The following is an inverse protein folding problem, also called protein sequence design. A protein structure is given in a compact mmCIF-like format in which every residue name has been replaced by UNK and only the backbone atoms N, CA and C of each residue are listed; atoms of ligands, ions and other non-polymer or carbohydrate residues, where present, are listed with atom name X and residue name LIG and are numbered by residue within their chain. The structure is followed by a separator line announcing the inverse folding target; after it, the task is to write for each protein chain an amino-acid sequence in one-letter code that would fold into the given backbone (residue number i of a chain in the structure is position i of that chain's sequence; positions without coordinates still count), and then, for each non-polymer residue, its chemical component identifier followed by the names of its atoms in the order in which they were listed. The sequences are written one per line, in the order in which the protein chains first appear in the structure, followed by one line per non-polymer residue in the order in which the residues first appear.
data_IF_970542871189
#
_entry.id   IF_970542871189
#
_cell.length_a   1.000
_cell.length_b   1.000
_cell.length_c   1.000
_cell.angle_alpha   90.00
_cell.angle_beta   90.00
_cell.angle_gamma   90.00
#
_symmetry.space_group_name_H-M   'P 1'
#
loop_
_entity.id
_entity.type
_entity.pdbx_description
1 polymer ?
#
# COMPACT_ATOMS: atom_id res chain seq x y z
N UNK A 1 2.29 0.03 -40.14
CA UNK A 1 2.30 -0.47 -39.90
C UNK A 1 2.43 -1.82 -39.65
N UNK A 2 2.57 -2.55 -38.08
CA UNK A 2 3.12 -3.85 -37.37
C UNK A 2 2.24 -4.20 -36.76
N UNK A 3 1.50 -5.36 -37.93
CA UNK A 3 0.44 -5.88 -36.59
C UNK A 3 1.25 -6.65 -35.30
N UNK A 4 0.89 -5.75 -34.38
CA UNK A 4 0.64 -6.60 -33.08
C UNK A 4 -0.07 -8.11 -32.61
N UNK A 5 0.60 -8.62 -33.16
CA UNK A 5 -0.42 -10.41 -33.26
C UNK A 5 -1.08 -9.87 -32.31
N UNK A 6 -2.56 -10.39 -32.00
CA UNK A 6 -3.56 -10.41 -30.88
C UNK A 6 -3.41 -11.73 -30.25
N UNK A 7 -2.22 -13.05 -30.45
CA UNK A 7 -1.59 -13.99 -29.69
C UNK A 7 -1.27 -13.75 -28.07
N UNK A 8 -1.10 -12.58 -27.91
CA UNK A 8 -0.57 -12.52 -26.51
C UNK A 8 -1.43 -12.50 -25.95
N UNK A 9 -2.69 -13.27 -25.33
CA UNK A 9 -4.32 -12.81 -24.35
C UNK A 9 -4.22 -14.38 -23.75
N UNK A 10 -3.81 -15.08 -24.65
CA UNK A 10 -4.13 -16.64 -23.67
C UNK A 10 -2.84 -17.16 -23.25
N UNK A 11 -2.41 -16.92 -22.35
CA UNK A 11 -1.34 -17.94 -21.62
C UNK A 11 -0.80 -17.86 -19.84
N UNK A 12 -1.70 -17.82 -18.88
CA UNK A 12 -1.09 -17.66 -17.90
C UNK A 12 -0.20 -18.59 -17.12
N UNK A 13 -0.31 -20.09 -18.30
CA UNK A 13 0.32 -21.07 -18.16
C UNK A 13 0.67 -21.76 -19.90
N UNK A 14 0.83 -20.97 -20.79
CA UNK A 14 1.61 -20.98 -22.13
C UNK A 14 3.14 -21.94 -21.57
N UNK A 15 3.28 -23.56 -22.07
CA UNK A 15 4.79 -24.10 -21.06
C UNK A 15 5.55 -23.20 -21.93
N UNK A 16 5.94 -22.44 -21.24
CA UNK A 16 7.24 -21.12 -21.54
C UNK A 16 8.11 -21.91 -20.92
N UNK A 17 9.40 -22.07 -21.19
CA UNK A 17 10.17 -22.92 -20.34
C UNK A 17 10.29 -21.48 -19.41
N UNK A 18 10.22 -21.83 -18.02
CA UNK A 18 10.21 -20.88 -16.87
C UNK A 18 11.47 -19.84 -17.10
N UNK A 19 12.07 -19.21 -17.24
CA UNK A 19 12.94 -18.42 -16.82
C UNK A 19 14.08 -18.08 -16.03
N UNK A 20 15.12 -18.20 -15.52
CA UNK A 20 15.94 -17.53 -13.94
C UNK A 20 15.35 -16.09 -13.22
N UNK A 21 14.95 -15.32 -14.27
CA UNK A 21 14.41 -14.44 -13.68
C UNK A 21 12.85 -14.46 -13.14
N UNK A 22 12.09 -15.51 -13.62
CA UNK A 22 10.44 -15.71 -13.46
C UNK A 22 10.66 -16.57 -11.86
N UNK A 23 11.96 -17.70 -12.04
CA UNK A 23 12.14 -17.94 -10.79
C UNK A 23 12.48 -16.98 -9.27
N UNK A 24 13.24 -16.83 -10.07
CA UNK A 24 13.68 -15.55 -9.06
C UNK A 24 12.48 -14.30 -8.66
N UNK A 25 11.56 -13.98 -9.19
CA UNK A 25 10.28 -13.13 -9.41
C UNK A 25 9.87 -13.85 -8.14
N UNK A 26 9.57 -15.02 -7.81
CA UNK A 26 8.59 -15.75 -7.17
C UNK A 26 9.42 -15.76 -5.72
N UNK A 27 11.07 -16.43 -5.63
CA UNK A 27 11.44 -16.58 -4.64
C UNK A 27 11.82 -15.68 -3.82
N UNK A 28 12.39 -14.20 -4.22
CA UNK A 28 12.55 -13.05 -3.63
C UNK A 28 11.40 -12.38 -2.37
N UNK A 29 10.39 -12.49 -2.87
CA UNK A 29 8.98 -12.19 -1.91
C UNK A 29 8.44 -13.55 -0.79
N UNK A 30 8.85 -14.77 -1.49
CA UNK A 30 8.82 -15.74 -0.31
C UNK A 30 9.98 -15.83 0.69
N UNK A 31 11.04 -15.42 0.40
CA UNK A 31 12.38 -15.21 1.92
C UNK A 31 11.54 -14.36 2.30
N UNK A 32 10.63 -13.43 2.64
CA UNK A 32 10.09 -12.05 3.47
C UNK A 32 10.17 -12.72 4.71
N UNK A 33 9.73 -13.77 5.40
CA UNK A 33 9.67 -14.64 6.83
C UNK A 33 11.05 -14.82 7.50
N UNK A 34 12.34 -14.75 6.50
CA UNK A 34 13.43 -14.41 6.92
C UNK A 34 13.63 -12.55 7.12
N UNK A 35 14.18 -12.70 8.70
CA UNK A 35 14.54 -11.32 9.41
C UNK A 35 16.24 -11.18 9.97
N UNK A 36 16.80 -10.19 9.76
CA UNK A 36 18.35 -9.86 10.22
C UNK A 36 17.80 -8.64 10.75
N UNK A 37 18.13 -8.49 12.37
CA UNK A 37 18.26 -7.36 13.28
C UNK A 37 19.35 -6.60 13.13
N UNK A 38 19.88 -5.87 12.31
CA UNK A 38 20.81 -5.11 12.44
C UNK A 38 20.79 -3.63 11.85
N UNK A 39 20.49 -2.83 13.51
CA UNK A 39 20.29 -1.43 13.54
C UNK A 39 19.34 -1.43 13.52
N UNK A 40 18.43 -1.44 12.86
CA UNK A 40 17.06 -2.51 12.51
C UNK A 40 16.81 -3.47 12.36
N UNK A 41 15.09 -3.70 11.55
CA UNK A 41 14.71 -5.05 10.47
C UNK A 41 15.10 -4.64 9.59
N UNK A 42 15.81 -5.75 9.32
CA UNK A 42 16.04 -5.95 7.44
C UNK A 42 15.52 -7.37 7.36
N UNK A 43 14.36 -7.29 5.95
CA UNK A 43 14.12 -8.62 5.84
C UNK A 43 15.04 -9.41 4.20
N UNK A 44 15.06 -10.32 4.27
CA UNK A 44 16.00 -11.03 3.21
C UNK A 44 15.46 -10.37 1.42
N UNK A 45 14.42 -10.09 1.35
CA UNK A 45 14.02 -9.08 -0.08
C UNK A 45 14.88 -8.27 -0.21
N UNK A 46 15.15 -7.03 1.38
CA UNK A 46 15.61 -6.23 0.77
C UNK A 46 16.89 -6.19 0.59
N UNK A 47 17.75 -7.10 0.82
CA UNK A 47 18.82 -7.55 0.70
C UNK A 47 19.21 -8.23 -1.06
N UNK A 48 18.38 -9.17 -0.83
CA UNK A 48 18.26 -10.26 -2.43
C UNK A 48 18.35 -8.70 -3.46
N UNK A 49 17.72 -7.98 -3.15
CA UNK A 49 17.01 -7.26 -4.24
C UNK A 49 18.10 -5.96 -4.21
N UNK A 50 18.80 -5.91 -3.38
CA UNK A 50 19.96 -4.68 -3.30
C UNK A 50 21.03 -6.04 -4.04
N UNK A 51 21.42 -6.83 -3.64
CA UNK A 51 22.39 -7.37 -4.36
C UNK A 51 22.40 -7.64 -5.79
N UNK A 52 21.06 -7.66 -6.41
CA UNK A 52 20.74 -8.25 -7.75
C UNK A 52 20.73 -6.71 -8.78
N UNK A 53 20.79 -5.74 -7.55
CA UNK A 53 20.66 -4.18 -8.67
C UNK A 53 21.88 -4.58 -9.28
N UNK A 54 23.08 -4.76 -8.99
CA UNK A 54 23.70 -4.34 -9.94
C UNK A 54 24.38 -5.06 -11.47
N UNK A 55 23.61 -6.26 -11.40
CA UNK A 55 23.33 -7.03 -12.69
C UNK A 55 22.00 -6.77 -13.37
N UNK A 56 20.78 -6.05 -12.54
CA UNK A 56 19.85 -5.77 -12.97
C UNK A 56 20.07 -4.78 -13.99
N UNK A 57 21.38 -3.68 -13.50
CA UNK A 57 21.27 -2.37 -13.88
C UNK A 57 21.98 -2.20 -15.21
N UNK A 58 22.87 -3.13 -14.95
CA UNK A 58 23.78 -3.34 -16.00
C UNK A 58 23.23 -3.86 -17.23
N UNK A 59 22.43 -5.06 -17.35
CA UNK A 59 21.62 -5.47 -18.56
C UNK A 59 20.55 -4.68 -19.08
N UNK A 60 19.76 -4.04 -17.71
CA UNK A 60 18.32 -3.27 -18.05
C UNK A 60 18.41 -1.96 -17.83
N UNK A 61 19.86 -1.21 -16.96
CA UNK A 61 19.03 0.09 -16.41
C UNK A 61 18.65 1.29 -17.30
N UNK A 62 18.64 1.39 -18.67
CA UNK A 62 17.96 2.33 -19.74
C UNK A 62 16.10 2.48 -19.69
N UNK A 63 15.79 1.71 -18.48
CA UNK A 63 14.25 1.15 -18.88
C UNK A 63 14.15 1.91 -17.34
N UNK A 64 14.77 2.24 -16.66
CA UNK A 64 14.79 3.74 -15.59
C UNK A 64 14.83 4.70 -15.99
N UNK A 65 15.28 5.40 -17.07
CA UNK A 65 15.00 6.36 -17.71
C UNK A 65 14.07 6.77 -17.99
N UNK A 66 12.89 6.02 -18.34
CA UNK A 66 11.49 6.49 -18.83
C UNK A 66 10.96 7.48 -17.69
N UNK A 67 9.62 7.84 -18.12
CA UNK A 67 9.24 8.78 -17.50
C UNK A 67 9.00 8.80 -15.77
N UNK A 68 7.72 7.61 -15.60
CA UNK A 68 7.15 7.55 -14.92
C UNK A 68 8.62 7.02 -13.24
N UNK A 69 9.17 5.59 -13.62
CA UNK A 69 10.55 5.18 -12.66
C UNK A 69 11.88 6.53 -12.55
N UNK A 70 12.06 7.29 -13.95
CA UNK A 70 13.12 8.16 -13.46
C UNK A 70 12.25 9.51 -12.62
N UNK A 71 10.72 9.60 -12.41
CA UNK A 71 10.52 10.99 -11.45
C UNK A 71 9.92 10.41 -10.32
N UNK A 72 9.83 8.68 -9.98
CA UNK A 72 9.95 8.02 -8.46
C UNK A 72 11.17 8.27 -8.19
N UNK A 73 12.28 7.78 -9.09
CA UNK A 73 14.23 7.99 -8.52
C UNK A 73 14.55 9.44 -8.45
N UNK A 74 14.02 10.63 -9.42
CA UNK A 74 14.22 11.78 -8.89
C UNK A 74 13.72 12.02 -7.92
N UNK A 75 12.44 12.36 -7.32
CA UNK A 75 11.76 12.29 -6.23
C UNK A 75 11.90 11.56 -4.79
N UNK A 76 12.62 10.53 -5.01
CA UNK A 76 12.75 9.95 -3.65
C UNK A 76 14.24 10.26 -3.50
N UNK A 77 15.11 11.02 -4.55
CA UNK A 77 16.56 11.13 -3.89
C UNK A 77 16.48 12.25 -3.54
N UNK A 78 15.30 13.11 -3.69
CA UNK A 78 15.22 14.77 -3.21
C UNK A 78 14.86 14.93 -1.96
N UNK A 79 13.56 13.37 -1.81
CA UNK A 79 13.25 13.24 0.00
C UNK A 79 15.00 12.07 0.49
N UNK A 80 15.51 11.95 -0.13
CA UNK A 80 16.61 11.32 0.69
C UNK A 80 17.70 12.21 0.90
N UNK A 81 17.85 13.14 0.01
CA UNK A 81 18.77 14.49 0.00
C UNK A 81 18.06 15.42 1.29
N UNK A 82 17.22 15.57 1.22
CA UNK A 82 16.15 16.38 2.15
C UNK A 82 16.21 15.64 3.32
N UNK A 83 16.52 14.25 3.98
CA UNK A 83 16.31 13.84 5.25
C UNK A 83 18.20 14.04 5.61
N UNK A 84 18.52 13.94 4.64
CA UNK A 84 20.31 13.85 5.09
C UNK A 84 20.50 15.64 5.83
N UNK A 85 19.80 16.41 4.80
CA UNK A 85 20.07 17.55 5.23
C UNK A 85 19.29 18.04 6.74
N UNK A 86 18.29 17.32 7.26
CA UNK A 86 17.24 17.43 8.20
C UNK A 86 17.85 16.92 9.38
N UNK A 87 18.51 15.71 8.95
CA UNK A 87 19.21 15.19 10.13
C UNK A 87 20.33 15.66 10.56
N UNK A 88 21.35 16.18 9.68
CA UNK A 88 22.70 17.08 9.67
C UNK A 88 22.17 18.62 10.57
N UNK A 89 21.10 19.00 10.33
CA UNK A 89 20.57 20.52 11.00
C UNK A 89 20.23 20.28 12.37
N UNK A 90 19.12 19.14 12.48
CA UNK A 90 18.86 18.26 13.89
C UNK A 90 19.65 17.91 14.93
N UNK A 91 20.80 17.41 14.29
CA UNK A 91 21.92 16.50 14.93
C UNK A 91 21.62 15.41 15.78
N UNK A 92 20.67 14.73 14.52
CA UNK A 92 19.68 13.51 15.17
C UNK A 92 21.04 12.03 15.30
N UNK A 93 20.68 11.55 16.52
CA UNK A 93 21.51 10.82 16.23
C UNK A 93 22.04 9.23 15.52
N UNK A 94 23.39 8.63 15.43
CA UNK A 94 23.53 8.07 14.26
C UNK A 94 22.64 6.45 14.39
N UNK A 95 22.39 6.57 15.55
CA UNK A 95 21.15 5.49 15.75
C UNK A 95 19.95 5.65 14.66
N UNK A 96 19.40 6.62 15.15
CA UNK A 96 18.20 7.45 13.91
C UNK A 96 18.14 7.92 12.85
N UNK A 97 19.11 8.60 12.40
CA UNK A 97 19.51 8.92 11.31
C UNK A 97 20.05 7.69 9.82
N UNK A 98 21.01 7.32 10.77
CA UNK A 98 21.39 5.29 10.12
C UNK A 98 19.75 4.61 9.37
N UNK A 99 19.25 4.64 10.41
CA UNK A 99 17.49 3.82 10.00
C UNK A 99 16.87 4.64 9.20
N UNK A 100 16.95 6.05 9.15
CA UNK A 100 16.64 6.64 8.11
C UNK A 100 16.77 7.33 6.77
N UNK A 101 18.04 7.21 6.40
CA UNK A 101 18.50 7.25 5.32
C UNK A 101 18.53 5.84 4.79
N UNK A 102 18.94 4.39 5.38
CA UNK A 102 18.59 3.41 4.80
C UNK A 102 17.42 3.04 4.59
N UNK A 103 16.31 3.36 5.05
CA UNK A 103 14.64 3.09 4.64
C UNK A 103 14.40 3.67 3.85
N UNK A 104 15.21 5.10 2.97
CA UNK A 104 14.90 5.71 1.91
C UNK A 104 15.94 4.97 0.97
N UNK A 105 17.40 4.48 1.14
CA UNK A 105 18.09 4.36 0.40
C UNK A 105 17.54 3.08 0.23
N UNK A 106 17.30 1.95 0.75
CA UNK A 106 16.81 0.50 0.32
C UNK A 106 15.45 0.82 -0.55
N UNK A 107 14.77 1.71 -0.10
CA UNK A 107 13.82 1.73 -0.87
C UNK A 107 13.69 2.47 -2.18
N UNK A 108 14.97 3.16 -2.79
CA UNK A 108 15.20 3.15 -3.96
C UNK A 108 16.07 2.38 -5.18
N UNK A 109 16.63 1.73 -4.13
CA UNK A 109 17.63 0.46 -4.81
C UNK A 109 16.25 -0.53 -5.02
N UNK A 110 15.76 -1.01 -4.10
CA UNK A 110 14.24 -2.25 -4.10
C UNK A 110 13.43 -1.42 -5.26
N UNK A 111 13.31 -0.32 -5.38
CA UNK A 111 12.63 -0.09 -6.39
C UNK A 111 13.16 -0.29 -7.86
N UNK A 112 14.19 0.00 -8.46
CA UNK A 112 14.77 -0.48 -9.20
C UNK A 112 15.02 -1.75 -9.35
N UNK A 113 15.57 -2.64 -8.62
CA UNK A 113 15.59 -3.84 -8.94
C UNK A 113 14.43 -4.40 -9.13
N UNK A 114 13.21 -4.42 -8.69
CA UNK A 114 12.07 -4.53 -8.77
C UNK A 114 11.62 -3.82 -9.73
N UNK A 115 11.66 -2.98 -10.41
CA UNK A 115 11.54 -2.31 -11.30
C UNK A 115 11.54 -3.06 -12.60
N UNK A 116 13.07 -3.11 -12.95
CA UNK A 116 14.43 -4.20 -13.54
C UNK A 116 13.58 -5.77 -14.19
N UNK A 117 13.34 -6.32 -12.50
CA UNK A 117 12.85 -7.71 -13.15
C UNK A 117 11.39 -8.17 -13.34
N UNK A 118 10.37 -6.73 -13.10
CA UNK A 118 9.44 -7.08 -13.20
C UNK A 118 8.72 -6.55 -14.24
N UNK A 119 8.94 -5.17 -14.89
CA UNK A 119 8.50 -4.30 -15.92
C UNK A 119 8.37 -5.37 -16.98
N UNK A 120 6.97 -5.04 -18.24
CA UNK A 120 6.87 -5.76 -19.26
C UNK A 120 7.06 -7.01 -19.44
N UNK A 121 6.24 -7.90 -18.21
CA UNK A 121 6.22 -9.40 -17.88
C UNK A 121 4.85 -9.46 -16.79
N UNK A 122 3.70 -9.44 -17.12
CA UNK A 122 2.43 -9.60 -16.49
C UNK A 122 2.91 -11.22 -15.59
N UNK A 123 2.94 -12.04 -16.03
CA UNK A 123 3.36 -13.03 -15.46
C UNK A 123 4.52 -13.22 -14.04
N UNK A 124 5.28 -12.36 -14.42
CA UNK A 124 6.60 -12.22 -13.03
C UNK A 124 5.98 -11.28 -11.64
N UNK A 125 4.82 -10.39 -13.12
CA UNK A 125 3.91 -9.86 -11.60
C UNK A 125 2.94 -10.37 -10.60
N UNK A 126 2.48 -11.66 -11.48
CA UNK A 126 1.49 -12.74 -11.05
C UNK A 126 2.11 -13.26 -9.98
N UNK A 127 3.94 -14.03 -10.37
CA UNK A 127 4.94 -15.07 -9.55
C UNK A 127 4.98 -14.28 -8.46
N UNK A 128 5.67 -12.94 -8.51
CA UNK A 128 5.72 -12.18 -7.42
C UNK A 128 4.89 -11.88 -6.38
N UNK A 129 3.63 -11.28 -6.85
CA UNK A 129 2.56 -11.24 -6.27
C UNK A 129 1.76 -12.80 -5.08
N UNK A 130 2.19 -14.03 -6.12
CA UNK A 130 2.31 -15.13 -5.53
C UNK A 130 2.85 -15.35 -4.35
N UNK A 131 4.41 -15.33 -4.43
CA UNK A 131 5.54 -15.55 -3.44
C UNK A 131 5.47 -14.03 -2.34
N UNK A 132 4.43 -13.03 -2.91
CA UNK A 132 4.56 -12.40 -0.94
C UNK A 132 3.25 -12.91 -0.58
N UNK A 133 2.53 -13.55 -1.04
CA UNK A 133 1.55 -14.22 -0.23
C UNK A 133 1.96 -15.50 0.72
N UNK A 134 2.70 -15.92 0.25
CA UNK A 134 2.82 -17.38 0.08
C UNK A 134 3.94 -16.96 1.57
N UNK A 135 4.79 -16.07 1.14
CA UNK A 135 6.17 -15.66 2.13
C UNK A 135 5.14 -14.92 3.00
N UNK A 136 4.04 -14.18 3.19
CA UNK A 136 3.15 -13.38 4.16
C UNK A 136 2.86 -14.84 5.57
N UNK A 137 2.33 -15.56 4.78
CA UNK A 137 1.66 -17.12 5.60
C UNK A 137 2.84 -17.48 6.07
N UNK A 138 4.05 -18.03 5.60
CA UNK A 138 5.64 -18.32 6.18
C UNK A 138 6.06 -17.24 7.24
N UNK A 139 5.98 -16.08 7.06
CA UNK A 139 6.24 -14.86 7.86
C UNK A 139 5.74 -14.97 9.48
N UNK A 140 4.19 -15.46 9.48
CA UNK A 140 3.24 -16.14 10.40
C UNK A 140 3.73 -16.89 11.36
N UNK A 141 4.23 -18.07 10.83
CA UNK A 141 4.78 -19.24 11.25
C UNK A 141 6.12 -19.04 11.76
N UNK A 142 6.88 -18.31 11.06
CA UNK A 142 8.40 -18.78 11.34
C UNK A 142 9.29 -16.63 12.16
N UNK A 143 8.06 -15.96 12.42
CA UNK A 143 8.47 -14.80 12.68
C UNK A 143 7.19 -14.09 13.36
N UNK A 144 6.15 -14.84 14.05
CA UNK A 144 5.02 -14.34 14.96
C UNK A 144 5.05 -12.86 15.77
N UNK A 145 4.69 -11.61 14.92
CA UNK A 145 4.68 -10.44 15.99
C UNK A 145 4.05 -10.60 17.40
N UNK A 146 4.67 -9.75 18.17
CA UNK A 146 4.33 -9.87 19.30
C UNK A 146 2.29 -9.48 19.44
N UNK A 147 1.84 -8.90 18.36
CA UNK A 147 0.48 -8.62 18.49
C UNK A 147 -0.02 -9.50 18.05
N UNK A 148 0.17 -10.64 17.24
CA UNK A 148 -0.14 -11.58 16.62
C UNK A 148 -0.53 -12.85 17.47
N UNK A 149 -0.23 -12.91 18.96
CA UNK A 149 -1.08 -14.38 19.79
C UNK A 149 -2.46 -13.41 20.12
N UNK A 150 -2.75 -11.90 19.66
CA UNK A 150 -4.40 -11.55 20.09
C UNK A 150 -5.32 -11.35 19.55
N UNK A 151 -4.57 -11.11 17.88
CA UNK A 151 -5.23 -11.24 17.23
C UNK A 151 -4.42 -11.58 15.51
N UNK A 152 -4.63 -13.19 16.12
CA UNK A 152 -3.69 -13.57 14.29
C UNK A 152 -3.93 -12.90 12.87
N UNK A 153 -5.42 -13.02 12.96
CA UNK A 153 -5.65 -12.56 11.48
C UNK A 153 -5.31 -11.14 11.40
N UNK A 154 -5.57 -9.79 11.99
CA UNK A 154 -4.99 -8.92 11.90
C UNK A 154 -3.61 -8.75 11.75
N UNK A 155 -2.57 -8.65 12.82
CA UNK A 155 -1.07 -8.97 12.82
C UNK A 155 -0.45 -9.77 12.37
N UNK A 156 -1.53 -11.17 11.37
CA UNK A 156 -0.49 -12.02 11.00
C UNK A 156 -0.83 -12.50 9.37
N UNK A 157 -1.36 -13.34 8.93
CA UNK A 157 -1.59 -14.31 8.06
C UNK A 157 -2.92 -13.84 7.22
N UNK A 158 -3.80 -12.75 7.74
CA UNK A 158 -5.07 -12.29 7.03
C UNK A 158 -4.83 -11.35 6.24
N UNK A 159 -3.58 -10.79 5.64
CA UNK A 159 -3.31 -10.10 5.09
C UNK A 159 -2.58 -11.01 3.47
N UNK A 160 -1.98 -11.53 3.82
CA UNK A 160 -1.51 -12.55 2.63
C UNK A 160 -2.65 -13.31 2.66
N UNK A 161 -3.95 -14.32 2.83
CA UNK A 161 -4.83 -15.15 2.62
C UNK A 161 -5.53 -13.97 1.48
N UNK A 162 -5.68 -12.92 1.99
CA UNK A 162 -6.79 -11.65 1.24
C UNK A 162 -5.94 -11.27 -0.09
N UNK A 163 -4.60 -11.47 -0.20
CA UNK A 163 -3.90 -10.99 -0.92
C UNK A 163 -4.00 -12.34 -2.33
N UNK A 164 -4.15 -13.66 -1.43
CA UNK A 164 -4.08 -14.77 -2.40
C UNK A 164 -5.80 -14.88 -3.34
N UNK A 165 -6.46 -14.31 -2.58
CA UNK A 165 -7.99 -14.17 -2.65
C UNK A 165 -8.01 -13.16 -4.06
N UNK A 166 -7.26 -11.93 -3.99
CA UNK A 166 -7.15 -10.95 -4.70
C UNK A 166 -6.51 -11.77 -6.30
N UNK A 167 -5.60 -12.39 -6.24
CA UNK A 167 -4.46 -13.02 -7.08
C UNK A 167 -6.16 -14.45 -7.24
N UNK A 168 -6.66 -14.65 -6.77
CA UNK A 168 -7.90 -16.04 -7.42
C UNK A 168 -8.67 -14.93 -7.98
N UNK A 169 -9.20 -13.89 -7.51
CA UNK A 169 -10.05 -12.88 -7.99
C UNK A 169 -9.83 -12.92 -9.59
N UNK A 170 -8.38 -12.17 -9.83
CA UNK A 170 -7.88 -12.29 -10.67
C UNK A 170 -7.40 -13.05 -11.82
N UNK A 171 -7.39 -14.54 -11.93
CA UNK A 171 -7.14 -15.82 -12.68
C UNK A 171 -8.63 -16.06 -12.59
N UNK A 172 -9.74 -15.89 -11.99
CA UNK A 172 -11.00 -16.00 -12.48
C UNK A 172 -11.17 -14.99 -13.35
N UNK A 173 -11.05 -13.54 -13.34
CA UNK A 173 -11.38 -12.79 -14.01
C UNK A 173 -10.51 -13.40 -15.73
N UNK A 174 -9.60 -13.89 -15.77
CA UNK A 174 -8.92 -14.45 -16.80
C UNK A 174 -9.46 -15.03 -17.64
N UNK A 175 -9.88 -16.17 -16.65
CA UNK A 175 -11.02 -17.74 -17.41
C UNK A 175 -12.20 -16.97 -17.77
N UNK A 176 -12.51 -16.39 -16.92
CA UNK A 176 -14.48 -16.08 -17.27
C UNK A 176 -14.42 -14.77 -17.77
N UNK A 177 -13.88 -14.30 -19.46
CA UNK A 177 -13.77 -13.00 -19.25
C UNK A 177 -15.45 -12.78 -19.85
N UNK A 178 -16.21 -13.54 -19.96
CA UNK A 178 -17.70 -13.08 -19.63
C UNK A 178 -18.22 -13.29 -18.51
N UNK A 179 -18.15 -13.92 -17.60
CA UNK A 179 -18.64 -13.62 -16.31
C UNK A 179 -17.68 -12.64 -15.16
N UNK A 180 -17.70 -11.86 -15.39
CA UNK A 180 -17.05 -10.20 -14.33
C UNK A 180 -17.27 -9.83 -13.08
N UNK A 181 -18.62 -10.52 -12.56
CA UNK A 181 -19.49 -10.76 -11.29
C UNK A 181 -18.34 -11.40 -10.36
N UNK A 182 -17.72 -12.71 -10.62
CA UNK A 182 -17.31 -13.31 -9.74
C UNK A 182 -15.94 -12.93 -9.25
N UNK A 183 -15.21 -11.95 -9.65
CA UNK A 183 -13.98 -11.44 -9.19
C UNK A 183 -14.49 -10.59 -7.93
N UNK A 184 -15.59 -9.55 -8.49
CA UNK A 184 -16.49 -8.71 -7.36
C UNK A 184 -17.03 -9.06 -6.11
N UNK A 185 -17.43 -10.82 -6.46
CA UNK A 185 -18.13 -11.50 -5.15
C UNK A 185 -16.74 -12.29 -4.57
N UNK A 186 -15.94 -12.36 -4.85
CA UNK A 186 -15.04 -13.23 -4.32
C UNK A 186 -14.22 -12.29 -2.97
N UNK A 187 -13.91 -10.58 -3.92
CA UNK A 187 -13.95 -9.28 -2.98
C UNK A 187 -14.22 -9.26 -2.22
N UNK A 188 -15.86 -8.52 -2.14
CA UNK A 188 -16.83 -8.90 -1.22
C UNK A 188 -17.03 -9.92 -0.64
N UNK A 189 -17.09 -10.83 -0.31
CA UNK A 189 -16.40 -12.26 0.34
C UNK A 189 -15.70 -11.51 1.37
N UNK A 190 -14.70 -11.68 0.72
CA UNK A 190 -13.09 -11.23 1.52
C UNK A 190 -13.09 -9.95 2.57
N UNK A 191 -14.42 -8.76 1.85
CA UNK A 191 -14.66 -7.83 2.74
C UNK A 191 -15.33 -8.32 4.07
N UNK A 192 -16.27 -8.90 3.71
CA UNK A 192 -16.94 -9.53 5.30
C UNK A 192 -16.25 -9.72 5.60
N UNK A 193 -15.57 -10.96 5.37
CA UNK A 193 -14.62 -12.06 6.05
C UNK A 193 -13.84 -11.18 7.12
N UNK A 194 -13.31 -10.29 6.35
CA UNK A 194 -12.25 -9.59 6.96
C UNK A 194 -12.97 -8.09 7.93
N UNK A 195 -13.55 -8.05 7.72
CA UNK A 195 -14.43 -7.22 9.34
C UNK A 195 -14.95 -8.00 9.94
N UNK A 196 -15.70 -9.08 9.69
CA UNK A 196 -16.19 -10.17 10.87
C UNK A 196 -14.63 -10.54 11.81
N UNK A 197 -13.29 -10.99 11.37
CA UNK A 197 -12.20 -10.96 11.86
C UNK A 197 -11.31 -9.79 12.32
N UNK A 198 -12.33 -8.75 12.49
CA UNK A 198 -12.03 -7.38 13.09
C UNK A 198 -10.71 -6.69 12.46
N UNK A 199 -10.59 -7.03 10.63
CA UNK A 199 -9.55 -6.20 10.38
C UNK A 199 -10.21 -5.28 9.66
N UNK A 200 -10.71 -4.16 10.44
CA UNK A 200 -12.19 -3.14 9.04
C UNK A 200 -11.09 -2.18 8.27
N UNK A 201 -10.12 -2.00 8.10
CA UNK A 201 -9.20 -1.33 6.97
C UNK A 201 -9.12 -2.39 5.95
N UNK A 202 -8.42 -3.68 5.93
CA UNK A 202 -8.64 -4.78 5.06
C UNK A 202 -9.87 -5.14 4.50
N UNK A 203 -10.74 -4.93 5.38
CA UNK A 203 -12.14 -5.27 4.52
C UNK A 203 -12.59 -3.95 4.37
N UNK A 204 -12.45 -3.05 4.15
CA UNK A 204 -12.63 -1.65 3.39
C UNK A 204 -11.71 -1.58 2.25
N UNK A 205 -11.07 -1.78 1.84
CA UNK A 205 -9.96 -1.66 0.92
C UNK A 205 -10.64 -3.18 -0.41
N UNK A 206 -10.69 -3.89 0.51
CA UNK A 206 -11.47 -5.27 -0.47
C UNK A 206 -12.97 -4.87 -0.97
N UNK A 207 -13.81 -4.15 -0.43
CA UNK A 207 -15.07 -3.30 -0.48
C UNK A 207 -15.00 -2.74 -1.44
N UNK A 208 -14.36 -1.63 -1.48
CA UNK A 208 -14.12 -0.51 -2.53
C UNK A 208 -13.78 -0.91 -4.22
N UNK A 209 -12.28 -1.97 -3.87
CA UNK A 209 -12.03 -2.77 -4.47
C UNK A 209 -13.00 -3.67 -5.81
N UNK A 210 -14.07 -4.33 -4.97
CA UNK A 210 -15.30 -5.42 -5.45
C UNK A 210 -16.07 -3.88 -5.68
N UNK A 211 -16.47 -2.80 -5.16
CA UNK A 211 -17.22 -1.49 -5.40
C UNK A 211 -16.82 -1.22 -7.17
N UNK A 212 -15.45 -1.10 -6.84
CA UNK A 212 -15.23 -0.62 -8.22
C UNK A 212 -15.09 -1.65 -9.40
N UNK A 213 -14.83 -2.60 -9.31
CA UNK A 213 -15.10 -4.17 -10.63
C UNK A 213 -16.56 -4.17 -10.83
N UNK A 214 -17.58 -3.82 -10.13
CA UNK A 214 -19.05 -3.63 -10.32
C UNK A 214 -19.49 -2.18 -11.15
N UNK A 215 -18.76 -0.97 -10.85
CA UNK A 215 -19.09 0.06 -11.57
C UNK A 215 -18.13 0.36 -12.66
N UNK A 216 -17.21 -0.34 -12.84
CA UNK A 216 -16.49 -0.65 -14.13
C UNK A 216 -17.35 -1.53 -15.33
N UNK A 217 -17.91 -2.67 -14.72
CA UNK A 217 -19.31 -3.25 -15.59
C UNK A 217 -20.05 -2.35 -16.05
N UNK A 218 -20.42 -1.76 -15.14
CA UNK A 218 -21.63 -1.42 -15.11
C UNK A 218 -22.11 -0.18 -15.53
N UNK A 219 -20.76 0.74 -15.91
CA UNK A 219 -20.79 1.66 -16.71
C UNK A 219 -19.79 1.76 -17.67
N UNK A 220 -18.72 1.11 -17.51
CA UNK A 220 -17.74 1.16 -18.38
C UNK A 220 -17.88 0.71 -19.87
N UNK A 221 -18.60 -0.09 -20.24
CA UNK A 221 -19.10 -0.56 -21.32
C UNK A 221 -19.75 0.58 -22.51
N UNK A 222 -20.28 1.73 -22.12
CA UNK A 222 -20.77 2.58 -22.45
C UNK A 222 -20.04 3.95 -22.98
N UNK A 223 -18.71 3.62 -22.80
CA UNK A 223 -17.45 4.34 -22.63
C UNK A 223 -16.99 5.38 -24.37
N UNK A 224 -17.35 4.29 -25.33
CA UNK A 224 -16.66 4.10 -26.84
C UNK A 224 -17.28 5.37 -27.78
N UNK A 225 -17.86 6.48 -27.02
CA UNK A 225 -18.21 7.63 -27.78
C UNK A 225 -18.43 9.02 -26.58
N UNK A 226 -17.02 9.24 -27.20
CA UNK A 226 -16.82 10.78 -26.24
C UNK A 226 -17.52 11.66 -25.55
N UNK A 227 -17.84 10.48 -24.19
CA UNK A 227 -18.76 11.38 -23.09
C UNK A 227 -16.90 11.71 -22.52
N UNK A 228 -17.10 13.29 -22.37
CA UNK A 228 -15.98 13.93 -21.55
C UNK A 228 -16.38 13.42 -19.96
N UNK A 229 -15.58 13.07 -19.24
CA UNK A 229 -15.93 12.50 -17.67
C UNK A 229 -16.71 13.65 -16.82
N UNK A 230 -18.21 13.23 -16.82
CA UNK A 230 -19.19 14.04 -16.36
C UNK A 230 -19.31 14.30 -15.25
N UNK A 231 -19.02 14.74 -14.27
CA UNK A 231 -18.40 15.37 -12.68
C UNK A 231 -19.56 14.61 -12.18
N UNK A 232 -20.95 14.22 -12.68
CA UNK A 232 -21.66 12.93 -11.91
C UNK A 232 -20.93 11.38 -11.80
N UNK A 233 -20.12 11.35 -12.89
CA UNK A 233 -19.93 9.83 -12.56
C UNK A 233 -18.60 10.48 -10.96
N UNK A 234 -17.75 10.95 -11.08
CA UNK A 234 -16.85 11.42 -10.27
C UNK A 234 -17.69 11.35 -8.57
N UNK A 235 -19.18 12.18 -8.84
CA UNK A 235 -19.42 12.67 -7.59
C UNK A 235 -20.71 10.69 -7.28
N UNK A 236 -21.14 10.54 -8.20
CA UNK A 236 -21.73 8.96 -7.80
C UNK A 236 -20.44 7.99 -6.92
N UNK A 237 -19.55 7.64 -8.00
CA UNK A 237 -18.49 7.00 -7.02
C UNK A 237 -17.97 7.40 -5.82
N UNK A 238 -17.74 8.75 -5.45
CA UNK A 238 -17.45 9.72 -4.11
C UNK A 238 -18.56 9.37 -3.36
N UNK A 239 -19.81 9.26 -3.79
CA UNK A 239 -21.23 8.78 -3.08
C UNK A 239 -21.34 7.76 -2.84
N UNK A 240 -21.13 6.87 -3.43
CA UNK A 240 -20.69 5.21 -3.24
C UNK A 240 -19.76 4.90 -2.44
N UNK A 241 -18.86 5.38 -2.35
CA UNK A 241 -17.47 5.59 -1.25
C UNK A 241 -17.84 5.84 -0.07
N UNK A 242 -18.14 7.01 0.33
CA UNK A 242 -19.07 7.59 1.46
C UNK A 242 -19.88 6.82 2.12
N UNK A 243 -20.75 6.68 1.36
CA UNK A 243 -22.11 6.02 1.85
C UNK A 243 -21.76 4.36 2.11
N UNK A 244 -20.41 3.51 1.17
CA UNK A 244 -20.12 2.36 1.51
C UNK A 244 -19.55 2.52 2.90
N UNK A 245 -18.78 3.52 2.82
CA UNK A 245 -17.67 3.47 4.65
C UNK A 245 -18.78 4.01 5.94
N UNK A 246 -19.42 5.04 5.44
CA UNK A 246 -20.79 4.92 6.16
C UNK A 246 -21.54 3.76 6.74
N UNK A 247 -21.80 2.76 5.77
CA UNK A 247 -22.54 1.56 6.20
C UNK A 247 -22.21 0.50 7.01
N UNK A 248 -20.25 0.78 6.38
CA UNK A 248 -19.45 -0.67 7.11
C UNK A 248 -19.57 0.22 8.54
N UNK A 249 -19.09 1.47 8.67
CA UNK A 249 -18.92 2.12 10.03
C UNK A 249 -20.12 1.51 10.85
N UNK A 250 -21.40 1.89 10.19
CA UNK A 250 -22.74 1.62 11.18
C UNK A 250 -23.26 -0.06 11.19
N UNK A 251 -22.78 -0.28 10.64
CA UNK A 251 -23.33 -2.03 10.62
C UNK A 251 -22.24 -2.38 11.21
N UNK A 252 -20.69 -1.79 11.49
CA UNK A 252 -19.84 -2.58 12.85
C UNK A 252 -20.10 -2.06 14.06
N UNK A 253 -20.57 -0.92 14.13
CA UNK A 253 -20.72 -0.30 15.42
C UNK A 253 -22.20 -1.09 15.79
N UNK A 254 -22.99 -1.33 14.77
CA UNK A 254 -24.09 -2.50 15.24
C UNK A 254 -23.90 -3.78 15.87
N UNK A 255 -23.09 -4.72 14.49
CA UNK A 255 -22.47 -6.02 15.11
C UNK A 255 -21.50 -6.04 16.13
N UNK A 256 -21.44 -5.17 16.80
CA UNK A 256 -20.10 -4.97 17.79
C UNK A 256 -20.44 -4.92 19.07
N UNK A 257 -21.57 -3.83 18.99
CA UNK A 257 -22.56 -2.84 19.86
C UNK A 257 -23.42 -4.60 20.94
N UNK A 258 -23.82 -5.20 19.64
CA UNK A 258 -24.72 -5.80 20.17
C UNK A 258 -24.13 -7.28 20.61
N UNK A 259 -22.51 -7.52 20.60
CA UNK A 259 -22.17 -8.63 20.91
C UNK A 259 -22.03 -10.11 19.55
N UNK A 260 -22.48 -9.64 18.67
CA UNK A 260 -23.04 -10.44 17.04
C UNK A 260 -21.27 -11.01 16.88
N UNK A 261 -20.39 -10.16 17.09
CA UNK A 261 -18.77 -10.11 16.17
C UNK A 261 -18.11 -10.84 17.70
N UNK A 262 -18.56 -11.15 18.82
CA UNK A 262 -18.04 -11.87 19.72
C UNK A 262 -17.70 -10.25 21.01
N UNK A 263 -17.48 -11.11 22.05
CA UNK A 263 -17.35 -10.60 23.29
C UNK A 263 -15.99 -9.90 23.17
N UNK A 264 -15.02 -10.14 22.92
CA UNK A 264 -14.07 -9.13 22.45
C UNK A 264 -13.64 -8.09 21.67
N UNK A 265 -14.74 -8.19 20.89
CA UNK A 265 -14.89 -7.04 19.63
C UNK A 265 -16.30 -6.29 20.37
N UNK A 266 -16.79 -6.60 21.31
CA UNK A 266 -17.75 -5.59 22.10
C UNK A 266 -16.86 -4.82 23.17
N UNK A 267 -15.70 -5.48 24.01
CA UNK A 267 -14.95 -4.75 24.64
C UNK A 267 -14.21 -3.83 24.33
N UNK A 268 -13.32 -4.03 22.99
CA UNK A 268 -12.65 -2.79 22.03
C UNK A 268 -13.47 -2.13 21.74
N UNK A 269 -15.03 -2.00 21.52
CA UNK A 269 -15.76 -1.18 20.80
C UNK A 269 -16.27 -0.73 21.73
N UNK A 270 -16.23 -0.83 23.18
CA UNK A 270 -16.93 0.02 23.81
C UNK A 270 -15.57 1.02 24.43
N UNK A 271 -14.73 0.36 24.38
CA UNK A 271 -13.30 1.37 24.78
C UNK A 271 -12.93 2.52 24.07
N UNK A 272 -13.06 1.49 23.07
CA UNK A 272 -12.85 2.92 21.24
C UNK A 272 -14.03 3.67 21.37
N UNK A 273 -14.85 3.48 22.20
CA UNK A 273 -16.10 4.08 21.43
C UNK A 273 -16.63 5.13 22.61
N UNK A 274 -16.46 4.85 23.79
CA UNK A 274 -16.65 5.59 25.05
C UNK A 274 -16.19 6.92 25.07
N UNK A 275 -14.93 7.45 24.18
CA UNK A 275 -14.50 8.94 23.98
C UNK A 275 -15.91 9.74 23.36
N UNK A 276 -15.77 11.15 23.48
CA UNK A 276 -16.61 11.86 23.40
C UNK A 276 -16.91 12.47 21.65
N UNK A 277 -16.03 11.37 20.81
CA UNK A 277 -16.17 11.69 19.19
C UNK A 277 -16.26 10.59 18.60
N UNK A 278 -16.45 9.39 19.56
CA UNK A 278 -16.47 7.93 19.42
C UNK A 278 -15.43 7.45 18.37
N UNK A 279 -15.46 6.55 17.71
CA UNK A 279 -13.95 5.21 17.18
C UNK A 279 -13.47 5.97 15.90
N UNK A 280 -13.89 7.36 15.24
CA UNK A 280 -13.07 7.93 14.60
C UNK A 280 -12.00 8.50 14.91
N UNK A 281 -12.23 9.29 15.99
CA UNK A 281 -11.13 10.24 16.59
C UNK A 281 -9.93 9.48 17.27
N UNK A 282 -10.64 8.54 18.37
CA UNK A 282 -10.37 7.48 18.86
C UNK A 282 -8.95 6.72 18.41
N UNK A 283 -9.30 6.67 17.59
CA UNK A 283 -8.08 5.59 16.62
C UNK A 283 -7.21 6.24 15.74
N UNK A 284 -6.71 7.75 15.73
CA UNK A 284 -6.44 8.68 14.77
C UNK A 284 -5.71 9.95 15.23
N UNK A 285 -6.08 10.54 16.63
CA UNK A 285 -5.94 11.27 17.24
C UNK A 285 -4.06 11.83 17.16
N UNK A 286 -3.07 10.96 16.33
CA UNK A 286 -1.85 11.17 15.69
C UNK A 286 -2.34 12.02 14.66
N UNK A 287 -2.72 11.98 14.10
CA UNK A 287 -2.75 12.98 12.87
C UNK A 287 -2.98 14.65 13.25
N UNK A 288 -3.90 14.98 14.44
CA UNK A 288 -3.39 15.77 14.71
C UNK A 288 -2.67 16.32 15.23
N UNK A 289 -1.67 15.87 16.45
CA UNK A 289 -0.53 15.80 16.54
C UNK A 289 0.32 16.64 15.56
N UNK A 290 0.53 15.20 14.51
CA UNK A 290 1.56 15.24 13.67
C UNK A 290 1.55 16.42 12.80
N UNK A 291 -0.21 16.97 12.51
CA UNK A 291 0.01 18.23 12.02
C UNK A 291 0.25 19.25 12.49
N UNK A 292 0.25 19.31 14.17
CA UNK A 292 0.65 20.73 14.43
C UNK A 292 2.12 20.56 14.84
N UNK A 293 2.60 18.86 14.31
CA UNK A 293 4.57 19.42 14.03
C UNK A 293 4.71 20.16 13.06
N UNK A 294 4.33 19.22 11.83
CA UNK A 294 4.66 19.85 10.11
C UNK A 294 4.23 21.48 10.76
N UNK A 295 3.30 21.76 11.07
CA UNK A 295 3.30 23.18 11.03
C UNK A 295 4.24 24.37 11.83
N UNK A 296 5.04 23.27 12.82
CA UNK A 296 5.52 23.98 13.46
C UNK A 296 7.14 24.02 12.93
N UNK A 297 7.43 22.76 11.63
CA UNK A 297 8.55 22.91 11.14
C UNK A 297 7.78 22.22 9.62
N UNK A 298 7.20 22.99 8.85
CA UNK A 298 6.91 22.35 7.45
C UNK A 298 8.32 22.08 6.37
N UNK A 299 9.05 23.02 6.46
CA UNK A 299 10.36 22.85 5.20
C UNK A 299 10.92 21.69 5.58
N UNK A 300 11.65 21.77 7.16
CA UNK A 300 13.06 21.16 7.52
C UNK A 300 12.31 20.01 8.37
N UNK A 301 11.46 19.72 8.65
CA UNK A 301 11.00 18.86 9.59
C UNK A 301 11.95 18.67 10.66
N UNK A 302 12.31 17.27 11.71
CA UNK A 302 12.55 16.72 12.52
C UNK A 302 13.59 15.90 12.80
N UNK A 303 13.66 15.42 11.74
CA UNK A 303 14.77 14.42 11.79
C UNK A 303 14.10 13.28 12.02
N UNK A 304 15.44 12.03 11.99
CA UNK A 304 14.92 10.55 11.76
C UNK A 304 14.52 10.09 12.23
N UNK A 305 13.34 9.71 12.42
CA UNK A 305 12.97 8.73 13.90
C UNK A 305 12.69 9.98 15.03
N UNK A 306 12.13 11.22 14.80
CA UNK A 306 11.64 12.46 15.65
C UNK A 306 11.44 12.02 17.09
N UNK A 307 11.99 12.57 17.84
CA UNK A 307 11.40 12.36 19.59
C UNK A 307 11.05 13.78 20.04
N UNK A 308 10.21 14.31 20.61
CA UNK A 308 9.72 15.56 21.12
C UNK A 308 8.66 15.09 22.32
N UNK A 309 9.16 14.86 23.36
CA UNK A 309 7.96 14.76 24.82
C UNK A 309 7.15 15.75 24.69
N UNK A 310 6.81 16.58 24.31
CA UNK A 310 6.07 17.70 24.06
C UNK A 310 5.07 17.05 23.10
N UNK A 311 5.20 16.51 22.02
CA UNK A 311 4.15 16.11 21.45
C UNK A 311 3.95 15.08 21.45
N UNK A 312 4.39 14.09 21.98
CA UNK A 312 3.75 12.93 23.02
C UNK A 312 3.08 13.18 23.70
N UNK A 313 3.43 13.79 25.03
CA UNK A 313 3.12 14.22 25.64
C UNK A 313 1.19 15.19 25.32
N UNK A 314 1.23 16.09 24.57
CA UNK A 314 0.32 16.42 24.02
C UNK A 314 -0.75 15.16 23.31
N UNK A 315 -0.28 13.84 22.67
CA UNK A 315 -1.02 13.21 22.09
C UNK A 315 -2.02 12.20 23.69
N UNK A 316 -0.84 12.13 24.84
CA UNK A 316 -1.63 11.62 25.85
C UNK A 316 -2.63 12.37 26.05
N UNK A 317 -2.37 13.67 26.17
CA UNK A 317 -3.64 14.89 27.62
C UNK A 317 -4.65 14.53 26.09
N UNK A 318 -4.71 14.24 24.51
CA UNK A 318 -5.52 14.88 23.84
C UNK A 318 -6.55 13.31 24.15
N UNK A 319 -6.00 12.50 24.44
CA UNK A 319 -6.78 10.70 24.34
C UNK A 319 -7.35 10.75 25.88
N UNK A 320 -6.81 11.23 27.00
CA UNK A 320 -7.52 11.48 28.14
C UNK A 320 -8.53 12.48 28.06
N UNK A 321 -8.24 13.59 27.89
CA UNK A 321 -9.23 14.84 27.54
C UNK A 321 -10.46 13.98 27.06
N UNK A 322 -10.45 13.20 25.86
CA UNK A 322 -11.39 12.61 25.00
C UNK A 322 -12.25 11.62 25.49
N UNK A 323 -11.72 10.96 26.64
CA UNK A 323 -11.96 9.86 27.30
C UNK A 323 -11.52 8.20 27.04
N UNK A 324 -10.14 8.44 26.33
CA UNK A 324 -9.09 7.00 26.08
C UNK A 324 -8.22 6.89 26.65
N UNK A 325 -8.30 5.68 26.63
CA UNK A 325 -6.93 5.13 27.37
C UNK A 325 -5.43 5.52 26.76
N UNK A 326 -4.58 6.31 27.83
CA UNK A 326 -3.29 6.55 26.59
C UNK A 326 -2.51 5.89 27.76
N UNK A 327 -1.56 4.79 26.27
CA UNK A 327 -0.60 4.41 26.52
C UNK A 327 0.59 5.19 26.64
N UNK A 328 1.29 5.50 28.03
CA UNK A 328 2.59 6.01 28.29
C UNK A 328 3.52 5.88 27.43
N UNK A 329 4.25 6.55 26.56
CA UNK A 329 5.54 6.31 25.73
C UNK A 329 6.80 7.01 26.09
N UNK A 330 7.45 6.01 27.16
CA UNK A 330 8.39 6.77 27.53
C UNK A 330 9.48 7.24 26.18
N UNK A 331 9.20 6.52 25.38
CA UNK A 331 10.97 6.63 23.66
C UNK A 331 10.24 8.63 23.58
N UNK A 332 9.21 9.14 23.86
CA UNK A 332 8.76 10.48 23.48
C UNK A 332 9.05 10.69 21.48
N UNK A 333 8.56 9.26 21.33
CA UNK A 333 8.54 9.38 19.79
C UNK A 333 7.43 10.06 18.82
N UNK A 334 7.96 11.18 18.22
CA UNK A 334 6.80 11.18 17.48
C UNK A 334 6.06 10.88 16.81
N UNK A 335 4.43 10.66 17.19
CA UNK A 335 3.50 9.84 16.68
C UNK A 335 3.04 10.06 15.02
N UNK A 336 3.69 9.86 14.06
CA UNK A 336 3.01 9.62 12.75
C UNK A 336 3.16 7.94 12.19
N UNK A 337 1.56 7.76 12.14
CA UNK A 337 0.66 7.01 11.36
C UNK A 337 0.83 7.09 10.35
N UNK A 338 1.26 7.79 8.97
CA UNK A 338 0.86 7.79 7.31
C UNK A 338 2.13 7.80 7.33
N UNK A 339 2.53 7.47 5.82
CA UNK A 339 3.32 7.38 4.75
C UNK A 339 3.85 9.48 4.55
N UNK A 340 2.91 10.21 4.15
CA UNK A 340 2.61 11.05 4.01
C UNK A 340 3.05 11.60 5.57
N UNK A 341 2.48 11.98 6.68
CA UNK A 341 3.10 12.95 7.56
C UNK A 341 4.23 12.24 8.10
N UNK A 342 4.25 10.94 8.42
CA UNK A 342 5.82 10.37 8.63
C UNK A 342 6.79 11.13 7.83
N UNK A 343 7.30 11.34 6.77
CA UNK A 343 7.89 11.82 5.79
C UNK A 343 8.11 13.17 5.88
N UNK A 344 7.05 13.79 6.00
CA UNK A 344 7.11 15.18 6.38
C UNK A 344 7.81 15.91 7.33
N UNK A 345 7.00 14.61 8.34
CA UNK A 345 7.47 15.17 10.44
C UNK A 345 9.16 14.70 9.66
N UNK A 346 9.47 13.96 9.29
CA UNK A 346 11.41 13.39 9.45
C UNK A 346 11.91 14.27 8.25
N UNK A 347 11.74 14.40 7.12
CA UNK A 347 12.59 15.31 5.99
C UNK A 347 11.92 16.15 5.45
N UNK A 348 10.82 16.94 6.13
CA UNK A 348 10.14 18.22 5.87
C UNK A 348 9.13 17.67 4.28
N UNK A 349 8.91 19.19 3.65
CA UNK A 349 8.08 19.05 2.73
C UNK A 349 8.25 18.00 1.56
N UNK A 350 9.99 17.96 1.48
CA UNK A 350 10.29 17.02 0.27
C UNK A 350 10.04 15.34 0.16
N UNK A 351 9.70 15.23 1.42
CA UNK A 351 9.12 13.68 1.86
C UNK A 351 8.16 14.04 1.29
N UNK A 352 7.17 14.97 1.66
CA UNK A 352 5.53 15.25 1.52
C UNK A 352 5.40 14.85 0.18
N UNK A 353 5.93 15.74 -1.03
CA UNK A 353 6.43 15.70 -2.16
C UNK A 353 6.09 14.55 -2.90
N UNK A 354 7.00 13.92 -2.48
CA UNK A 354 7.42 12.08 -3.16
C UNK A 354 6.34 11.17 -2.91
N UNK A 355 5.68 11.24 -1.30
CA UNK A 355 4.23 10.12 -1.36
C UNK A 355 3.09 11.34 -1.87
N UNK A 356 2.86 12.27 -2.26
CA UNK A 356 1.84 12.90 -2.69
C UNK A 356 1.82 12.67 -4.35
N UNK A 357 2.94 12.80 -5.10
CA UNK A 357 3.63 12.04 -6.57
C UNK A 357 2.76 10.88 -6.42
N UNK A 358 3.33 10.03 -5.03
CA UNK A 358 3.04 8.13 -5.78
C UNK A 358 1.15 8.05 -5.33
N UNK A 359 0.66 9.25 -4.35
CA UNK A 359 -0.65 9.09 -4.03
C UNK A 359 -1.29 9.86 -5.08
N UNK A 360 -0.84 10.68 -5.95
CA UNK A 360 -1.28 11.16 -7.12
C UNK A 360 -1.39 10.11 -8.51
N UNK A 361 -0.66 8.81 -8.68
CA UNK A 361 -0.29 7.50 -9.69
C UNK A 361 -1.44 6.67 -9.35
N UNK A 362 -1.83 6.56 -8.37
CA UNK A 362 -2.78 5.81 -7.66
C UNK A 362 -4.28 6.62 -8.00
N UNK A 363 -4.71 7.93 -8.37
CA UNK A 363 -5.57 8.18 -8.59
C UNK A 363 -5.44 7.94 -10.33
N UNK A 364 -4.64 8.51 -10.86
CA UNK A 364 -4.44 7.99 -12.30
C UNK A 364 -4.56 6.65 -13.07
N UNK A 365 -4.05 5.72 -11.84
CA UNK A 365 -4.78 4.20 -12.25
C UNK A 365 -6.08 3.66 -12.43
N UNK A 366 -6.69 4.23 -10.79
CA UNK A 366 -7.84 4.29 -11.04
C UNK A 366 -8.97 4.68 -11.68
N UNK A 367 -8.42 6.14 -12.62
CA UNK A 367 -9.40 6.80 -13.30
C UNK A 367 -9.60 6.02 -14.78
N UNK A 368 -7.94 5.92 -15.21
CA UNK A 368 -7.85 4.74 -16.57
C UNK A 368 -8.03 3.50 -16.94
N UNK A 369 -8.07 2.79 -15.53
CA UNK A 369 -8.56 1.53 -15.10
C UNK A 369 -9.74 1.25 -15.95
N UNK A 370 -10.53 2.10 -15.13
CA UNK A 370 -12.16 2.23 -15.52
C UNK A 370 -12.01 2.13 -16.82
N UNK A 371 -11.67 2.74 -17.76
CA UNK A 371 -11.77 2.71 -19.24
C UNK A 371 -11.28 1.54 -20.17
N UNK A 372 -10.34 0.86 -19.30
CA UNK A 372 -9.92 -0.32 -20.04
C UNK A 372 -10.41 -1.68 -19.05
N UNK A 373 -10.83 -3.00 -20.28
CA UNK A 373 -11.00 -4.10 -19.20
C UNK A 373 -10.27 -4.96 -18.86
N UNK A 374 -8.85 -4.50 -18.45
CA UNK A 374 -7.42 -5.78 -18.37
C UNK A 374 -8.24 -6.71 -17.17
N UNK A 375 -7.53 -8.27 -17.58
CA UNK A 375 -8.03 -9.48 -16.64
C UNK A 375 -7.01 -8.90 -15.51
N UNK A 376 -6.06 -8.34 -15.32
CA UNK A 376 -5.67 -7.68 -13.92
C UNK A 376 -6.19 -7.11 -13.36
N UNK A 377 -6.95 -6.36 -13.60
CA UNK A 377 -7.85 -5.19 -13.08
C UNK A 377 -8.11 -6.15 -11.64
N UNK A 378 -8.69 -6.69 -11.06
CA UNK A 378 -9.01 -7.29 -9.93
C UNK A 378 -7.34 -6.84 -9.02
N UNK A 379 -6.17 -7.66 -8.74
CA UNK A 379 -5.38 -7.21 -8.01
C UNK A 379 -4.82 -5.57 -8.18
N UNK A 380 -4.57 -4.80 -9.66
CA UNK A 380 -4.40 -3.99 -9.28
C UNK A 380 -5.40 -2.58 -8.56
N UNK A 381 -6.63 -3.15 -8.73
CA UNK A 381 -7.86 -2.24 -7.79
C UNK A 381 -7.38 -2.48 -6.53
N UNK A 382 -7.10 -3.65 -6.01
CA UNK A 382 -7.24 -4.18 -4.54
C UNK A 382 -5.32 -3.49 -4.01
N UNK A 383 -4.86 -3.68 -4.98
CA UNK A 383 -3.64 -3.02 -4.77
C UNK A 383 -3.75 -1.16 -4.25
N UNK A 384 -3.89 -0.63 -5.31
CA UNK A 384 -4.37 0.99 -5.58
C UNK A 384 -5.01 1.39 -4.29
N UNK A 385 -6.46 0.44 -3.92
CA UNK A 385 -7.07 0.70 -2.79
C UNK A 385 -6.03 0.72 -1.50
N UNK A 386 -5.19 -0.84 -1.27
CA UNK A 386 -4.34 -0.73 -0.09
C UNK A 386 -2.99 0.73 -0.07
N UNK A 387 -2.77 0.57 -1.11
CA UNK A 387 -1.08 1.68 -0.88
C UNK A 387 -2.01 3.13 -0.70
N UNK A 388 -3.07 3.24 -1.29
CA UNK A 388 -3.76 4.68 -0.47
C UNK A 388 -4.03 4.53 0.22
N UNK A 389 -4.77 3.72 1.21
CA UNK A 389 -4.94 3.20 3.09
C UNK A 389 -3.73 3.72 3.02
N UNK A 390 -2.51 2.60 2.72
CA UNK A 390 -1.49 3.06 3.51
C UNK A 390 -0.42 4.54 3.48
N UNK A 391 -0.98 5.36 2.68
CA UNK A 391 -0.32 6.38 2.60
C UNK A 391 -0.77 7.37 3.66
N UNK A 392 -1.74 7.36 3.82
CA UNK A 392 -3.28 8.25 4.49
C UNK A 392 -2.66 7.56 6.19
N UNK A 393 -2.96 6.44 6.55
CA UNK A 393 -3.13 5.48 7.78
C UNK A 393 -2.16 4.19 8.26
N UNK A 394 -0.97 4.56 7.37
CA UNK A 394 -0.18 3.18 8.39
C UNK A 394 0.74 3.78 8.44
N UNK A 395 2.16 3.53 9.24
CA UNK A 395 3.33 3.93 8.90
C UNK A 395 4.59 3.01 7.87
N UNK A 396 5.32 3.66 7.66
CA UNK A 396 6.64 3.69 6.82
C UNK A 396 7.39 2.84 7.07
N UNK A 397 8.10 1.46 7.11
CA UNK A 397 8.95 0.56 7.59
C UNK A 397 9.15 -0.56 6.94
N UNK A 398 10.11 -1.25 7.88
CA UNK A 398 10.97 -2.43 7.01
C UNK A 398 10.20 -3.16 6.10
N UNK A 399 9.08 -3.94 6.86
CA UNK A 399 8.27 -5.16 5.62
C UNK A 399 7.54 -4.58 4.44
N UNK A 400 7.40 -3.07 4.81
CA UNK A 400 6.65 -2.07 3.22
C UNK A 400 7.86 -1.88 2.54
N UNK A 401 8.94 -1.93 2.61
CA UNK A 401 10.29 -1.66 1.16
C UNK A 401 10.36 -2.52 0.67
N UNK A 402 9.45 -3.59 0.17
CA UNK A 402 9.42 -4.30 -1.15
C UNK A 402 8.11 -4.36 -1.17
N UNK A 403 6.93 -4.46 -0.33
CA UNK A 403 5.61 -4.56 -0.65
C UNK A 403 5.20 -3.15 -1.59
N UNK A 404 5.46 -2.13 -0.89
CA UNK A 404 5.06 -1.09 -1.75
C UNK A 404 5.87 -0.27 -2.69
N UNK A 405 6.84 -0.78 -2.88
CA UNK A 405 7.98 -0.77 -4.44
C UNK A 405 6.84 -1.41 -5.30
N UNK A 406 6.39 -3.01 -5.59
CA UNK A 406 5.83 -3.67 -5.74
C UNK A 406 4.51 -3.36 -5.99
N UNK A 407 3.63 -2.26 -5.38
CA UNK A 407 2.47 -1.98 -5.96
C UNK A 407 2.74 -0.44 -6.56
N UNK A 408 3.56 -0.15 -6.39
CA UNK A 408 3.93 1.08 -7.39
C UNK A 408 4.23 0.54 -8.85
N UNK A 409 4.80 -0.22 -8.61
CA UNK A 409 5.30 -0.74 -10.24
C UNK A 409 4.17 -1.23 -10.81
N UNK A 410 3.21 -2.20 -10.06
CA UNK A 410 2.10 -2.53 -10.79
C UNK A 410 0.77 -1.77 -11.08
N UNK A 411 1.24 -0.15 -10.65
CA UNK A 411 0.63 1.08 -10.79
C UNK A 411 1.21 1.37 -12.23
N UNK A 412 2.43 1.77 -12.19
CA UNK A 412 3.11 1.84 -13.44
C UNK A 412 2.70 1.41 -14.56
N UNK A 413 2.78 -0.03 -14.31
CA UNK A 413 2.24 -1.36 -15.48
C UNK A 413 0.98 -0.59 -16.11
N UNK A 414 0.35 -0.91 -14.73
CA UNK A 414 -1.44 -0.64 -15.41
C UNK A 414 -1.11 0.88 -16.54
N UNK A 415 -1.01 1.51 -15.55
CA UNK A 415 0.14 3.20 -16.73
C UNK A 415 0.03 2.87 -18.08
N UNK A 416 1.17 2.59 -18.02
CA UNK A 416 1.96 1.44 -19.50
C UNK A 416 0.78 0.70 -20.59
N UNK A 417 0.26 -0.03 -20.04
CA UNK A 417 -0.70 -0.88 -20.63
C UNK A 417 -2.03 0.03 -20.62
N UNK A 418 -2.21 0.86 -19.93
CA UNK A 418 -3.48 1.83 -20.38
C UNK A 418 -3.29 2.77 -21.33
N UNK A 419 -1.78 2.80 -22.33
CA UNK A 419 -1.10 3.66 -23.47
C UNK A 419 -0.89 4.99 -22.53
N UNK A 420 -0.18 5.46 -21.18
CA UNK A 420 0.72 5.86 -20.61
C UNK A 420 1.81 5.82 -21.27
N UNK A 421 2.10 6.94 -22.28
CA UNK A 421 3.85 6.95 -22.85
C UNK A 421 3.91 6.66 -24.51
N UNK A 422 3.00 6.12 -24.98
CA UNK A 422 2.61 6.62 -26.72
C UNK A 422 2.95 7.76 -27.25
N UNK A 423 3.18 8.88 -26.35
CA UNK A 423 3.88 9.87 -27.26
C UNK A 423 5.40 10.53 -26.82
N UNK A 424 6.29 9.26 -26.38
CA UNK A 424 7.41 9.16 -26.21
C UNK A 424 8.57 8.34 -27.33
N UNK A 425 8.05 8.33 -28.40
CA UNK A 425 8.40 7.32 -29.56
C UNK A 425 8.63 8.49 -30.56
N UNK A 426 9.81 9.71 -30.59
CA UNK A 426 10.20 10.06 -31.69
C UNK A 426 12.14 9.81 -31.60
#
# INVERSE_FOLDING_TARGET
MLKINADQQTGLLSLRKIGFYDVLSFLIPLTQFIEFKFIGHLYAPVIELAILFPILFVSRGRMLNRRLPSMFLLLGTLWLLSQVITDLIRQSTFHDYSRGWALIAFTLVDFASLYLLLVGRQGRIMLYAAGLAIGGILAYFFNPNIFTHGHPWKFGYGFAVTFLLALFATYVGWRHKYRPLWPAMILMSSACLNIYMGFRSLGGVCFLASVYLLMQKLYGRSFTNNIRFKKRSVLIIAFAIAFGAFGILKTYEYAAGSGFLGVKAQQLYEGQSEGKYGLLLGGRSELLVSGRAILASPIIGYGSWAKNCYYASLLTNLQLQLGYAAPYDNNCLLPTHSFIFGAWVDAGILGAVFWIWVLALSFRVITRLYRTLEPMTPLIAFIVFNITWNIFFSPYGAERIFTEQFYVIVMMEALYICGYGKGVRR
#
